data_IF_654832974505
#
_entry.id   IF_654832974505
#
_cell.length_a   1.000
_cell.length_b   1.000
_cell.length_c   1.000
_cell.angle_alpha   90.00
_cell.angle_beta   90.00
_cell.angle_gamma   90.00
#
_symmetry.space_group_name_H-M   'P 1'
#
loop_
_entity.id
_entity.type
_entity.pdbx_description
1 polymer ?
#
# COMPACT_ATOMS: atom_id res chain seq x y z
N UNK A 1 27.34 -16.61 -0.09
CA UNK A 1 26.54 -15.72 -0.82
C UNK A 1 26.87 -13.83 -0.77
N UNK A 2 27.69 -13.42 -1.34
CA UNK A 2 27.22 -11.71 -0.22
C UNK A 2 26.29 -11.46 -0.54
N UNK A 3 24.98 -11.48 -1.31
CA UNK A 3 24.34 -10.43 -1.85
C UNK A 3 22.79 -11.11 -1.33
N UNK A 4 22.70 -12.83 -0.16
CA UNK A 4 22.01 -13.17 0.28
C UNK A 4 20.97 -12.32 1.27
N UNK A 5 21.57 -11.47 1.88
CA UNK A 5 20.82 -10.74 2.89
C UNK A 5 19.73 -9.68 2.55
N UNK A 6 20.17 -9.35 1.13
CA UNK A 6 19.53 -8.12 0.54
C UNK A 6 18.84 -8.84 -1.01
N UNK A 7 18.53 -9.65 -0.94
CA UNK A 7 17.93 -10.39 -2.45
C UNK A 7 16.83 -11.32 -1.83
N UNK A 8 15.69 -11.33 -2.66
CA UNK A 8 14.73 -12.22 -2.87
C UNK A 8 15.15 -13.67 -2.95
N UNK A 9 16.17 -13.51 -4.19
CA UNK A 9 16.61 -14.80 -4.97
C UNK A 9 18.08 -14.15 -5.55
N UNK A 10 18.99 -15.22 -5.46
CA UNK A 10 20.52 -15.16 -6.73
C UNK A 10 20.50 -16.62 -7.02
N UNK A 11 20.93 -16.32 -8.33
CA UNK A 11 21.75 -17.35 -9.51
C UNK A 11 22.66 -17.17 -9.75
N UNK A 12 23.62 -17.62 -9.91
CA UNK A 12 25.28 -17.43 -10.58
C UNK A 12 24.70 -18.60 -11.85
N UNK A 13 25.50 -18.10 -13.18
CA UNK A 13 25.61 -19.08 -14.45
C UNK A 13 26.69 -18.89 -15.35
N UNK A 14 26.76 -19.82 -15.91
CA UNK A 14 28.56 -20.33 -16.25
C UNK A 14 28.08 -20.75 -18.20
N UNK A 15 27.62 -21.55 -18.28
CA UNK A 15 27.14 -21.80 -19.80
C UNK A 15 25.92 -21.02 -20.63
N UNK A 16 25.73 -20.65 -21.33
CA UNK A 16 25.06 -20.17 -22.19
C UNK A 16 23.75 -20.62 -22.65
N UNK A 17 23.51 -22.22 -22.45
CA UNK A 17 22.11 -22.65 -22.30
C UNK A 17 21.37 -22.00 -21.19
N UNK A 18 21.93 -22.34 -19.61
CA UNK A 18 21.46 -21.71 -18.71
C UNK A 18 20.76 -20.34 -18.64
N UNK A 19 20.62 -19.03 -19.36
CA UNK A 19 20.16 -17.91 -19.55
C UNK A 19 19.24 -17.86 -19.93
N UNK A 20 18.16 -18.33 -20.56
CA UNK A 20 16.60 -18.27 -20.63
C UNK A 20 16.10 -18.62 -19.19
N UNK A 21 16.18 -19.73 -18.61
CA UNK A 21 15.81 -20.24 -17.67
C UNK A 21 15.89 -19.19 -16.69
N UNK A 22 17.62 -18.97 -16.37
CA UNK A 22 17.86 -18.46 -15.19
C UNK A 22 17.05 -16.93 -15.13
N UNK A 23 16.74 -16.18 -16.48
CA UNK A 23 16.00 -15.16 -16.89
C UNK A 23 14.77 -15.33 -16.39
N UNK A 24 14.07 -16.35 -16.88
CA UNK A 24 12.69 -16.90 -16.56
C UNK A 24 12.56 -16.46 -14.68
N UNK A 25 13.13 -17.39 -14.48
CA UNK A 25 13.45 -17.53 -12.71
C UNK A 25 13.32 -16.16 -12.37
N UNK A 26 13.95 -15.45 -12.86
CA UNK A 26 14.66 -14.18 -12.31
C UNK A 26 13.54 -13.48 -11.74
N UNK A 27 12.80 -13.37 -13.35
CA UNK A 27 11.37 -12.62 -13.22
C UNK A 27 10.23 -12.75 -12.81
N UNK A 28 9.93 -14.66 -12.75
CA UNK A 28 8.98 -15.38 -12.03
C UNK A 28 9.58 -14.53 -10.19
N UNK A 29 10.78 -14.92 -9.46
CA UNK A 29 10.84 -14.15 -8.54
C UNK A 29 10.84 -12.64 -7.92
N UNK A 30 10.68 -11.74 -9.08
CA UNK A 30 10.31 -10.00 -9.04
C UNK A 30 9.30 -10.14 -9.02
N UNK A 31 8.55 -10.38 -9.44
CA UNK A 31 6.68 -10.52 -9.97
C UNK A 31 6.08 -11.16 -9.12
N UNK A 32 6.31 -12.13 -8.38
CA UNK A 32 5.61 -13.26 -7.55
C UNK A 32 5.71 -12.60 -5.83
N UNK A 33 4.11 -12.62 -5.27
CA UNK A 33 4.18 -12.40 -4.14
C UNK A 33 4.82 -10.70 -3.96
N UNK A 34 5.49 -10.32 -2.80
CA UNK A 34 6.15 -9.10 -2.55
C UNK A 34 7.46 -8.70 -3.49
N UNK A 35 7.17 -8.05 -4.18
CA UNK A 35 8.27 -7.25 -5.17
C UNK A 35 9.21 -6.82 -4.39
N UNK A 36 10.77 -7.80 -4.24
CA UNK A 36 12.04 -7.62 -4.14
C UNK A 36 13.19 -7.89 -5.08
N UNK A 37 14.72 -6.91 -4.49
CA UNK A 37 15.43 -7.11 -5.50
C UNK A 37 16.29 -9.07 -5.29
N UNK A 38 16.37 -9.10 -6.52
CA UNK A 38 17.06 -10.08 -7.34
C UNK A 38 18.11 -9.78 -8.21
N UNK A 39 19.32 -11.58 -8.09
CA UNK A 39 20.67 -10.82 -8.78
C UNK A 39 20.83 -12.39 -9.85
N UNK A 40 20.87 -11.90 -10.70
CA UNK A 40 21.43 -12.57 -11.63
C UNK A 40 23.10 -12.56 -12.17
N UNK A 41 23.73 -13.24 -11.93
CA UNK A 41 25.51 -13.49 -12.09
C UNK A 41 25.52 -14.34 -13.39
N UNK A 42 26.20 -13.65 -14.25
CA UNK A 42 26.55 -14.04 -15.30
C UNK A 42 28.09 -14.14 -15.81
N UNK A 43 28.57 -14.95 -15.75
CA UNK A 43 30.32 -15.40 -16.08
C UNK A 43 30.79 -15.11 -17.13
N UNK A 44 31.85 -14.44 -17.43
CA UNK A 44 32.31 -14.02 -18.81
C UNK A 44 32.20 -15.26 -19.72
N UNK A 45 32.09 -16.53 -19.35
CA UNK A 45 32.75 -18.16 -19.59
C UNK A 45 30.87 -18.25 -20.98
N UNK A 46 30.25 -17.38 -20.21
CA UNK A 46 28.62 -17.87 -21.00
C UNK A 46 28.26 -16.58 -22.47
N UNK A 47 29.29 -15.58 -22.09
CA UNK A 47 29.09 -14.74 -23.53
C UNK A 47 30.52 -15.04 -24.47
N UNK A 48 31.20 -15.95 -24.12
CA UNK A 48 32.21 -16.21 -25.33
C UNK A 48 31.53 -17.86 -25.95
N UNK A 49 30.88 -18.23 -25.67
CA UNK A 49 30.42 -19.71 -26.20
C UNK A 49 29.42 -19.16 -27.47
N UNK A 50 28.85 -20.26 -27.71
CA UNK A 50 27.97 -20.32 -29.23
C UNK A 50 26.94 -21.61 -28.92
N UNK A 51 25.91 -21.44 -28.99
CA UNK A 51 24.93 -22.11 -29.36
C UNK A 51 23.40 -21.89 -30.78
N UNK A 52 23.42 -22.94 -30.78
CA UNK A 52 22.31 -22.83 -32.16
C UNK A 52 20.86 -22.08 -31.77
N UNK A 53 20.63 -21.13 -32.96
CA UNK A 53 19.12 -20.00 -32.16
C UNK A 53 18.07 -20.96 -32.04
N UNK A 54 17.73 -22.44 -32.56
CA UNK A 54 16.75 -23.16 -32.46
C UNK A 54 17.08 -23.85 -31.45
N UNK A 55 18.46 -23.90 -30.48
CA UNK A 55 18.37 -25.09 -29.13
C UNK A 55 18.05 -23.93 -27.93
N UNK A 56 17.55 -22.83 -28.46
CA UNK A 56 17.45 -21.71 -27.59
C UNK A 56 15.78 -21.26 -27.02
N UNK A 57 15.45 -21.94 -25.83
CA UNK A 57 13.39 -21.51 -25.54
C UNK A 57 13.74 -20.13 -25.15
N UNK A 58 13.07 -19.08 -25.36
CA UNK A 58 12.66 -17.94 -25.00
C UNK A 58 10.89 -18.09 -24.94
N UNK A 59 10.37 -18.29 -23.78
CA UNK A 59 9.36 -18.35 -23.07
C UNK A 59 8.45 -17.12 -23.02
N UNK A 60 7.52 -16.59 -23.58
CA UNK A 60 6.80 -15.33 -23.96
C UNK A 60 6.16 -15.11 -22.06
N UNK A 61 5.89 -14.48 -21.18
CA UNK A 61 5.88 -14.33 -20.01
C UNK A 61 4.63 -14.96 -19.16
N UNK A 62 3.59 -14.82 -20.20
CA UNK A 62 2.81 -16.04 -19.60
C UNK A 62 2.75 -17.65 -19.44
N UNK A 63 3.73 -18.20 -20.24
CA UNK A 63 4.52 -19.39 -20.60
C UNK A 63 4.92 -20.03 -18.99
N UNK A 64 5.86 -19.26 -18.72
CA UNK A 64 6.88 -19.34 -17.18
C UNK A 64 5.99 -19.09 -16.27
N UNK A 65 4.97 -17.81 -16.09
CA UNK A 65 4.37 -17.08 -14.72
C UNK A 65 2.94 -16.83 -14.68
N UNK A 66 2.65 -17.07 -13.33
CA UNK A 66 1.16 -16.19 -13.03
C UNK A 66 1.24 -14.90 -13.73
N UNK A 67 0.26 -14.01 -14.37
CA UNK A 67 0.56 -13.13 -15.28
C UNK A 67 -0.58 -12.14 -13.66
N UNK A 68 -1.52 -13.31 -13.73
CA UNK A 68 -2.48 -12.99 -12.75
C UNK A 68 -2.54 -13.05 -11.17
N UNK A 69 -3.34 -11.61 -10.92
CA UNK A 69 -3.22 -12.42 -8.76
C UNK A 69 -4.06 -13.00 -8.52
N UNK A 70 -4.37 -13.71 -7.43
CA UNK A 70 -5.28 -14.13 -7.08
C UNK A 70 -6.54 -13.93 -6.13
N UNK A 71 -7.62 -14.35 -7.41
CA UNK A 71 -8.95 -13.69 -5.96
C UNK A 71 -8.68 -14.13 -4.75
N UNK A 72 -9.53 -13.25 -4.10
CA UNK A 72 -9.74 -13.32 -2.39
C UNK A 72 -10.64 -14.14 -2.25
N UNK A 73 -10.56 -14.83 -1.36
CA UNK A 73 -12.17 -15.63 -1.14
C UNK A 73 -13.47 -14.25 -0.35
N UNK A 74 -14.59 -15.08 -1.14
CA UNK A 74 -15.76 -14.17 -1.04
C UNK A 74 -15.96 -14.04 0.79
N UNK A 75 -16.05 -14.87 1.50
CA UNK A 75 -16.31 -15.12 2.78
C UNK A 75 -15.24 -13.70 3.69
N UNK A 76 -14.09 -13.64 3.20
CA UNK A 76 -13.58 -12.61 3.72
C UNK A 76 -13.66 -11.12 3.37
N UNK A 77 -14.33 -11.06 2.13
CA UNK A 77 -14.82 -9.90 1.80
C UNK A 77 -16.26 -9.34 2.67
N UNK A 78 -17.50 -10.19 2.51
CA UNK A 78 -18.13 -9.95 3.24
C UNK A 78 -17.77 -9.77 4.60
N UNK A 79 -16.73 -10.59 4.98
CA UNK A 79 -16.75 -10.08 6.62
C UNK A 79 -15.98 -8.65 6.49
N UNK A 80 -15.09 -8.43 5.58
CA UNK A 80 -14.23 -6.91 5.46
C UNK A 80 -15.57 -5.96 5.48
N UNK A 81 -16.54 -6.15 4.78
CA UNK A 81 -17.35 -4.78 4.49
C UNK A 81 -18.42 -5.27 5.72
N UNK A 82 -18.83 -5.82 6.31
CA UNK A 82 -19.66 -6.70 7.26
C UNK A 82 -18.44 -5.33 8.79
N UNK A 83 -17.79 -5.32 8.93
CA UNK A 83 -16.77 -4.48 10.07
C UNK A 83 -16.78 -3.29 9.34
N UNK A 84 -16.78 -2.98 7.95
CA UNK A 84 -16.44 -1.28 8.01
C UNK A 84 -17.52 -0.60 7.60
N UNK A 85 -19.07 -1.41 7.35
CA UNK A 85 -20.14 -1.14 7.53
C UNK A 85 -21.05 -0.57 8.74
N UNK A 86 -20.60 -1.27 9.67
CA UNK A 86 -20.97 -1.58 10.77
C UNK A 86 -20.28 -0.61 11.89
N UNK A 87 -19.07 0.10 11.50
CA UNK A 87 -17.68 0.97 12.14
C UNK A 87 -18.46 2.34 12.11
N UNK A 88 -18.35 3.01 13.62
CA UNK A 88 -18.60 4.56 13.56
C UNK A 88 -17.57 5.22 13.16
N UNK A 89 -16.57 4.38 13.59
CA UNK A 89 -15.43 5.84 12.82
C UNK A 89 -14.25 4.75 12.62
N UNK A 90 -14.86 4.05 11.26
CA UNK A 90 -13.36 3.50 10.23
C UNK A 90 -12.54 4.48 9.86
N UNK A 91 -11.23 3.75 9.32
CA UNK A 91 -10.32 4.56 8.78
C UNK A 91 -9.81 3.72 8.01
N UNK A 92 -9.52 4.36 6.78
CA UNK A 92 -8.42 3.40 5.83
C UNK A 92 -7.13 3.87 6.11
N UNK A 93 -6.03 2.88 5.95
CA UNK A 93 -4.65 3.12 6.17
C UNK A 93 -3.82 2.57 4.64
N UNK A 94 -3.34 3.70 3.78
CA UNK A 94 -3.26 3.08 2.79
C UNK A 94 -1.63 3.18 3.20
N UNK A 95 -0.50 1.88 2.54
CA UNK A 95 0.47 1.56 2.12
C UNK A 95 1.08 1.64 0.77
N UNK A 96 2.00 1.47 0.83
CA UNK A 96 3.24 1.41 -0.59
C UNK A 96 2.64 0.15 -1.47
N UNK A 97 1.74 -0.87 -0.95
CA UNK A 97 1.10 -2.11 -1.14
C UNK A 97 0.07 -1.27 -2.38
N UNK A 98 -0.32 -0.26 -2.49
CA UNK A 98 -1.54 0.51 -3.29
C UNK A 98 -1.02 1.20 -4.23
N UNK A 99 0.01 1.60 -4.02
CA UNK A 99 0.53 2.13 -5.32
C UNK A 99 1.10 1.42 -5.94
N UNK A 100 2.09 0.03 -5.67
CA UNK A 100 2.70 -1.25 -6.02
C UNK A 100 1.55 -1.92 -6.76
N UNK A 101 0.15 -2.34 -6.39
CA UNK A 101 -1.02 -2.57 -7.00
C UNK A 101 -1.50 -2.05 -7.86
N UNK A 102 -1.18 -0.35 -8.10
CA UNK A 102 -1.87 0.65 -9.10
C UNK A 102 -3.40 0.42 -8.41
N UNK A 103 -3.20 0.81 -7.34
CA UNK A 103 -5.17 0.58 -6.79
C UNK A 103 -5.70 2.02 -6.06
N UNK A 104 -5.25 2.90 -6.68
CA UNK A 104 -5.74 4.24 -6.11
C UNK A 104 -6.64 4.73 -6.66
N UNK A 105 -7.17 4.24 -7.60
CA UNK A 105 -9.04 4.84 -8.31
C UNK A 105 -9.87 3.93 -7.63
N UNK A 106 -9.49 2.62 -6.50
CA UNK A 106 -10.19 1.44 -6.45
C UNK A 106 -10.33 2.41 -5.08
N UNK A 107 -9.11 2.39 -4.24
CA UNK A 107 -8.68 3.19 -3.00
C UNK A 107 -10.39 4.11 -2.86
N UNK A 108 -9.66 5.37 -3.86
CA UNK A 108 -10.66 6.49 -3.93
C UNK A 108 -11.95 6.32 -3.93
N UNK A 109 -12.48 5.27 -4.77
CA UNK A 109 -13.75 4.86 -5.10
C UNK A 109 -14.54 4.26 -3.72
N UNK A 110 -13.83 3.29 -3.14
CA UNK A 110 -13.87 2.78 -1.55
C UNK A 110 -14.59 4.20 -0.14
N UNK A 111 -13.24 4.82 -0.37
CA UNK A 111 -13.48 6.17 0.23
C UNK A 111 -14.18 6.77 0.28
N UNK A 112 -14.78 7.35 -0.77
CA UNK A 112 -16.02 7.93 -1.67
C UNK A 112 -16.80 7.61 -1.14
N UNK A 113 -17.11 6.47 -1.40
CA UNK A 113 -18.66 5.44 -1.71
C UNK A 113 -19.00 5.47 -0.16
N UNK A 114 -17.88 5.07 1.13
CA UNK A 114 -18.46 4.94 2.26
C UNK A 114 -17.87 5.95 2.64
N UNK A 115 -17.63 7.54 2.36
CA UNK A 115 -17.14 8.54 3.31
C UNK A 115 -16.43 8.12 4.30
N UNK A 116 -15.07 7.30 3.93
CA UNK A 116 -14.13 7.06 5.04
C UNK A 116 -13.30 7.78 5.28
N UNK A 117 -12.36 8.19 6.36
CA UNK A 117 -11.13 9.31 6.13
C UNK A 117 -10.26 7.99 5.56
N UNK A 118 -9.27 8.26 5.02
CA UNK A 118 -7.62 7.67 4.37
C UNK A 118 -6.52 8.97 5.22
N UNK A 119 -5.56 7.66 5.87
CA UNK A 119 -4.12 8.41 6.25
C UNK A 119 -3.19 7.85 5.76
N UNK A 120 -2.51 8.12 4.68
CA UNK A 120 -1.07 7.48 4.42
C UNK A 120 -0.26 7.51 4.81
N UNK A 121 0.47 6.14 4.73
CA UNK A 121 1.94 5.78 5.27
C UNK A 121 2.59 6.68 4.44
N UNK A 122 4.12 6.85 4.89
CA UNK A 122 5.05 7.69 3.94
C UNK A 122 5.35 7.00 2.69
N UNK A 123 5.38 5.55 2.88
CA UNK A 123 5.12 4.62 1.23
C UNK A 123 4.09 4.49 0.48
N UNK A 124 2.81 4.87 1.01
CA UNK A 124 1.39 5.97 0.40
C UNK A 124 0.88 6.86 0.05
N UNK A 125 1.81 8.03 0.32
CA UNK A 125 1.66 9.18 -0.10
C UNK A 125 1.72 8.99 -1.76
N UNK A 126 0.76 9.78 -2.30
CA UNK A 126 0.15 9.94 -3.85
C UNK A 126 -0.86 8.42 -3.81
N UNK A 127 -1.23 7.53 -2.85
CA UNK A 127 -2.59 6.47 -3.42
C UNK A 127 -3.95 7.07 -3.44
N UNK A 128 -3.69 8.14 -2.82
CA UNK A 128 -4.82 8.98 -3.16
C UNK A 128 -5.17 10.77 -3.01
N UNK A 129 -5.51 11.24 -3.72
CA UNK A 129 -5.19 12.82 -4.09
C UNK A 129 -5.45 13.64 -2.94
N UNK A 130 -4.47 14.56 -2.81
CA UNK A 130 -4.30 15.32 -1.42
C UNK A 130 -6.04 16.44 -1.93
N UNK A 131 -6.15 16.68 -2.72
CA UNK A 131 -7.76 17.50 -3.20
C UNK A 131 -9.10 17.20 -2.79
N UNK A 132 -8.68 15.33 -2.46
CA UNK A 132 -10.17 14.52 -2.21
C UNK A 132 -10.30 15.06 -0.58
N UNK A 133 -11.57 15.21 0.11
CA UNK A 133 -12.02 15.31 1.08
C UNK A 133 -11.79 14.31 1.99
N UNK A 134 -11.66 12.50 1.75
CA UNK A 134 -11.41 11.71 2.28
C UNK A 134 -10.19 11.75 2.72
N UNK A 135 -9.06 12.06 2.21
CA UNK A 135 -7.73 12.24 2.61
C UNK A 135 -7.11 13.07 3.78
N UNK A 136 -6.68 12.23 4.70
CA UNK A 136 -6.13 13.13 5.80
C UNK A 136 -4.09 13.80 5.81
N UNK A 137 -3.84 12.93 5.02
CA UNK A 137 -2.27 12.41 4.64
C UNK A 137 -1.39 12.06 5.19
N UNK A 138 -0.43 12.53 5.85
CA UNK A 138 0.85 11.77 6.34
C UNK A 138 0.99 12.13 7.81
N UNK A 139 0.95 11.39 8.68
CA UNK A 139 1.39 12.62 10.12
C UNK A 139 0.92 13.54 10.50
N UNK A 140 -0.11 13.80 10.36
CA UNK A 140 -1.07 15.20 10.59
C UNK A 140 -1.52 14.89 11.99
N UNK A 141 -1.77 15.86 12.59
CA UNK A 141 -2.80 16.05 13.64
C UNK A 141 -3.66 15.84 13.68
N UNK A 142 -4.26 15.55 12.21
CA UNK A 142 -5.56 15.25 12.17
C UNK A 142 -5.26 13.80 12.14
N UNK A 143 -4.35 13.36 11.72
CA UNK A 143 -4.45 11.98 11.04
C UNK A 143 -3.85 11.20 12.70
N UNK A 144 -3.57 11.59 13.45
CA UNK A 144 -3.16 11.42 14.77
C UNK A 144 -4.13 11.14 15.13
N UNK A 145 -5.29 11.78 15.28
CA UNK A 145 -6.83 12.13 15.78
C UNK A 145 -7.84 11.03 14.98
N UNK A 146 -7.08 10.61 14.09
CA UNK A 146 -8.00 9.80 12.99
C UNK A 146 -7.55 8.04 13.85
N UNK A 147 -6.49 7.75 13.77
CA UNK A 147 -5.71 7.03 14.35
C UNK A 147 -6.52 6.40 16.03
N UNK A 148 -6.00 7.42 16.36
CA UNK A 148 -5.89 7.31 18.17
C UNK A 148 -8.15 7.04 17.99
N UNK A 149 -8.74 7.51 17.22
CA UNK A 149 -10.21 7.97 17.15
C UNK A 149 -10.73 6.33 16.80
N UNK A 150 -10.26 5.91 15.72
CA UNK A 150 -10.77 4.99 14.91
C UNK A 150 -11.14 3.91 15.76
N UNK A 151 -12.43 3.15 15.37
CA UNK A 151 -13.12 2.20 15.94
C UNK A 151 -12.79 0.74 15.00
N UNK A 152 -12.74 0.48 14.07
CA UNK A 152 -12.47 -0.41 12.77
C UNK A 152 -11.28 0.65 11.77
N UNK A 153 -10.67 -0.46 11.37
CA UNK A 153 -9.13 0.12 10.72
C UNK A 153 -9.24 -0.71 10.13
N UNK A 154 -9.07 -0.74 8.21
CA UNK A 154 -8.40 -1.13 6.82
C UNK A 154 -7.00 -0.99 6.54
N UNK A 155 -5.90 -1.77 6.78
CA UNK A 155 -4.59 -1.71 6.92
C UNK A 155 -4.52 -2.11 5.25
N UNK A 156 -4.59 -1.35 4.24
CA UNK A 156 -4.03 -2.04 2.54
C UNK A 156 -2.39 -1.67 2.41
N UNK A 157 -1.95 -2.77 2.25
CA UNK A 157 -0.24 -3.09 1.50
C UNK A 157 0.38 -2.51 2.96
N UNK A 158 0.40 -2.31 3.73
CA UNK A 158 1.09 -1.46 4.81
C UNK A 158 1.80 -2.12 6.16
N UNK A 159 2.73 -1.90 6.34
CA UNK A 159 3.66 -2.02 7.33
C UNK A 159 3.46 -1.04 8.58
N UNK A 160 3.29 -1.68 9.67
CA UNK A 160 3.03 -0.69 11.24
C UNK A 160 4.75 -0.92 11.30
N UNK A 161 5.17 0.55 10.37
CA UNK A 161 6.50 0.91 10.50
C UNK A 161 7.03 1.77 12.02
N UNK A 162 7.89 2.33 12.30
CA UNK A 162 8.43 3.55 12.97
C UNK A 162 7.54 4.78 12.73
N UNK A 163 6.88 4.75 11.69
CA UNK A 163 6.01 6.04 10.90
C UNK A 163 4.98 5.70 11.13
N UNK A 164 4.21 4.38 11.87
CA UNK A 164 3.20 4.24 12.17
C UNK A 164 3.20 3.97 13.37
N UNK A 165 3.93 4.43 14.36
CA UNK A 165 4.42 4.20 15.68
C UNK A 165 4.23 2.29 15.90
N UNK A 166 4.91 1.89 15.02
CA UNK A 166 4.87 0.14 15.19
C UNK A 166 3.51 -0.25 15.71
N UNK A 167 2.28 0.12 15.43
CA UNK A 167 0.86 -0.17 15.82
C UNK A 167 0.71 -0.02 17.02
N UNK A 168 1.64 0.77 17.89
CA UNK A 168 1.04 0.88 19.20
C UNK A 168 0.30 2.34 20.18
N UNK A 169 0.19 1.84 21.03
CA UNK A 169 -0.90 2.89 21.91
C UNK A 169 0.51 4.14 22.07
N UNK A 170 0.42 5.35 22.21
CA UNK A 170 -0.98 5.46 22.01
C UNK A 170 -1.85 5.99 20.86
N UNK A 171 -1.23 6.24 19.75
CA UNK A 171 -1.57 6.16 17.90
C UNK A 171 -2.17 5.09 17.67
N UNK A 172 -2.46 3.88 18.24
CA UNK A 172 -3.20 2.56 17.95
C UNK A 172 -3.72 2.01 19.21
N UNK A 173 -5.15 1.60 19.40
CA UNK A 173 -5.79 1.08 20.86
C UNK A 173 -5.70 -0.45 20.28
N UNK A 174 -5.51 -1.00 21.41
CA UNK A 174 -6.03 -2.82 21.18
C UNK A 174 -7.20 -2.76 20.54
N UNK A 175 -8.30 -2.14 21.57
CA UNK A 175 -9.82 -2.46 20.99
C UNK A 175 -10.34 -2.20 19.96
N UNK A 176 -9.32 -1.87 18.49
CA UNK A 176 -9.50 -1.55 17.01
C UNK A 176 -10.07 -3.01 16.23
N UNK A 177 -10.79 -3.20 15.47
CA UNK A 177 -10.96 -4.06 15.18
C UNK A 177 -10.41 -3.93 13.40
N UNK A 178 -8.97 -5.10 13.43
CA UNK A 178 -8.28 -4.17 12.64
C UNK A 178 -8.13 -5.64 11.50
N UNK A 179 -8.63 -5.02 9.89
CA UNK A 179 -8.52 -5.76 8.64
C UNK A 179 -7.04 -5.07 8.12
N UNK A 180 -6.35 -6.38 8.00
CA UNK A 180 -4.99 -6.16 7.13
C UNK A 180 -4.73 -7.28 6.12
N UNK A 181 -4.90 -6.37 4.97
CA UNK A 181 -4.65 -6.75 3.67
C UNK A 181 -2.94 -6.55 3.21
N UNK A 182 -2.28 -7.46 3.20
CA UNK A 182 -0.92 -7.59 2.29
C UNK A 182 -0.77 -8.80 1.44
N UNK A 183 -0.03 -8.43 0.42
CA UNK A 183 0.47 -9.59 -0.60
C UNK A 183 1.41 -10.45 0.14
N UNK A 184 2.39 -10.03 1.55
CA UNK A 184 3.20 -10.78 2.25
C UNK A 184 2.79 -11.00 3.20
N UNK A 185 2.47 -12.75 3.39
CA UNK A 185 1.68 -13.08 4.65
C UNK A 185 2.54 -12.72 6.07
N UNK A 186 4.04 -12.65 6.05
CA UNK A 186 4.85 -12.42 6.68
C UNK A 186 4.55 -11.05 7.86
N UNK A 187 4.06 -10.15 7.22
CA UNK A 187 3.67 -8.73 7.46
C UNK A 187 1.96 -8.65 8.53
N UNK A 188 1.17 -9.90 8.12
CA UNK A 188 0.27 -9.33 8.50
C UNK A 188 0.10 -10.07 10.28
N UNK A 189 -0.50 -9.56 11.12
CA UNK A 189 -0.61 -9.31 12.25
C UNK A 189 0.83 -9.24 13.28
N UNK A 190 1.65 -8.75 12.79
CA UNK A 190 3.21 -9.12 12.90
C UNK A 190 3.36 -7.81 14.01
N UNK A 191 2.71 -6.60 14.15
CA UNK A 191 3.05 -5.43 14.91
C UNK A 191 1.96 -5.90 15.99
N UNK A 192 0.55 -5.73 15.83
CA UNK A 192 -0.47 -5.90 16.66
C UNK A 192 -1.53 -6.90 16.35
N UNK A 193 -2.08 -7.31 17.68
CA UNK A 193 -3.45 -8.11 16.88
C UNK A 193 -4.06 -7.55 15.77
N UNK A 194 -4.82 -8.21 15.04
CA UNK A 194 -5.63 -8.39 13.71
C UNK A 194 -6.67 -8.84 14.64
N UNK A 195 -8.18 -8.58 13.66
CA UNK A 195 -9.70 -8.72 13.60
C UNK A 195 -9.48 -9.79 12.30
N UNK A 196 -8.96 -9.29 11.09
CA UNK A 196 -8.68 -10.10 10.12
C UNK A 196 -7.40 -10.07 9.07
N UNK A 197 -7.12 -10.89 8.62
CA UNK A 197 -5.83 -11.26 7.81
C UNK A 197 -6.13 -11.53 6.41
N UNK A 198 -5.62 -10.26 5.91
CA UNK A 198 -6.09 -11.07 4.10
C UNK A 198 -4.98 -11.23 3.23
N UNK A 199 -4.19 -11.93 2.99
CA UNK A 199 -3.19 -12.31 2.16
C UNK A 199 -3.58 -12.08 0.54
N UNK A 200 -3.44 -10.63 0.13
CA UNK A 200 -4.22 -10.50 -1.45
C UNK A 200 -3.30 -9.28 -1.92
N UNK A 201 -3.22 -8.64 -3.11
CA UNK A 201 -2.80 -7.92 -3.84
C UNK A 201 -4.12 -6.99 -3.71
N UNK A 202 -3.36 -5.77 -3.27
CA UNK A 202 -4.54 -4.99 -2.58
C UNK A 202 -5.41 -4.11 -3.83
N UNK A 203 -5.31 -4.04 -5.10
CA UNK A 203 -6.31 -4.14 -6.50
C UNK A 203 -6.69 -5.59 -6.22
N UNK A 204 -6.85 -6.22 -6.33
CA UNK A 204 -7.58 -7.82 -6.16
C UNK A 204 -8.62 -7.23 -5.17
N UNK A 205 -8.14 -6.86 -3.97
CA UNK A 205 -9.16 -7.64 -2.81
C UNK A 205 -10.17 -5.88 -2.98
N UNK A 206 -9.65 -4.58 -3.68
CA UNK A 206 -10.41 -3.47 -3.77
C UNK A 206 -11.47 -4.00 -4.73
N UNK A 207 -10.82 -4.45 -5.90
CA UNK A 207 -12.41 -4.93 -7.05
C UNK A 207 -13.12 -5.57 -6.43
N UNK A 208 -12.92 -6.81 -5.63
CA UNK A 208 -13.81 -7.68 -5.01
C UNK A 208 -14.93 -7.11 -4.07
N UNK A 209 -13.99 -6.39 -3.16
CA UNK A 209 -14.82 -5.58 -2.50
C UNK A 209 -15.64 -4.36 -2.53
N UNK A 210 -15.18 -3.37 -3.88
CA UNK A 210 -15.89 -2.78 -4.51
C UNK A 210 -17.44 -3.35 -4.71
N UNK A 211 -17.10 -4.49 -5.96
CA UNK A 211 -18.14 -5.40 -6.58
C UNK A 211 -18.87 -5.78 -5.69
N UNK A 212 -18.48 -6.13 -4.24
CA UNK A 212 -19.98 -6.49 -2.66
C UNK A 212 -20.34 -5.02 -2.81
N UNK A 213 -19.69 -4.47 -2.29
CA UNK A 213 -20.09 -3.34 -1.81
C UNK A 213 -21.73 -2.49 -2.41
N UNK A 214 -21.44 -2.10 -3.87
CA UNK A 214 -22.09 -1.49 -4.75
C UNK A 214 -23.96 -2.20 -4.56
N UNK A 215 -23.83 -3.70 -3.81
CA UNK A 215 -24.89 -4.17 -3.63
C UNK A 215 -25.66 -3.33 -2.26
N UNK A 216 -24.81 -2.33 -1.44
CA UNK A 216 -25.57 -1.88 -0.81
C UNK A 216 -25.89 -0.74 -1.33
N UNK A 217 -26.60 0.59 -0.32
CA UNK A 217 -26.63 2.19 -0.63
C UNK A 217 -24.79 2.59 -0.28
N UNK A 218 -24.98 3.77 -1.16
CA UNK A 218 -24.05 4.80 -1.28
C UNK A 218 -24.12 5.34 0.70
N UNK A 219 -22.87 5.64 1.60
CA UNK A 219 -23.34 6.63 2.19
C UNK A 219 -22.99 7.92 1.73
N UNK A 220 -24.25 8.68 1.88
CA UNK A 220 -23.78 10.36 1.21
C UNK A 220 -22.67 11.37 2.62
N UNK A 221 -23.10 10.81 4.01
CA UNK A 221 -22.22 11.67 4.78
C UNK A 221 -22.19 10.39 6.20
N UNK A 222 -20.90 11.04 6.63
CA UNK A 222 -20.31 10.28 7.61
C UNK A 222 -19.78 11.34 8.86
N UNK A 223 -20.48 11.31 9.76
CA UNK A 223 -20.36 12.31 11.03
C UNK A 223 -18.58 13.11 11.53
N UNK A 224 -18.08 11.46 11.14
CA UNK A 224 -16.72 11.17 11.41
C UNK A 224 -15.55 12.11 10.66
N UNK A 225 -15.97 12.14 9.21
CA UNK A 225 -14.95 12.27 8.27
C UNK A 225 -15.54 13.66 8.30
N UNK A 226 -16.67 13.93 8.69
CA UNK A 226 -16.89 15.92 8.47
C UNK A 226 -16.12 16.44 9.69
N UNK A 227 -16.09 15.57 11.05
CA UNK A 227 -15.51 15.95 12.22
C UNK A 227 -14.34 16.06 12.28
N UNK A 228 -13.20 14.84 11.28
CA UNK A 228 -11.91 15.37 10.97
C UNK A 228 -11.45 16.51 9.89
N UNK A 229 -12.02 16.55 8.72
CA UNK A 229 -12.60 17.49 7.83
C UNK A 229 -12.37 19.16 8.57
N UNK A 230 -12.80 19.08 9.55
CA UNK A 230 -13.18 20.74 9.81
C UNK A 230 -11.66 20.87 10.92
N UNK A 231 -11.47 19.45 11.71
CA UNK A 231 -9.76 19.62 12.46
C UNK A 231 -8.81 19.56 11.27
N UNK A 232 -8.95 19.24 10.07
CA UNK A 232 -8.06 19.45 8.70
C UNK A 232 -7.96 20.77 8.63
N UNK A 233 -9.04 21.43 8.26
CA UNK A 233 -9.18 22.65 7.64
C UNK A 233 -8.39 23.90 8.88
N UNK A 234 -8.98 23.90 10.03
CA UNK A 234 -8.05 24.70 11.15
C UNK A 234 -7.20 24.97 11.40
N UNK A 235 -6.37 23.36 10.96
CA UNK A 235 -5.30 23.07 10.88
C UNK A 235 -4.04 23.84 10.05
N UNK A 236 -4.89 23.64 8.57
CA UNK A 236 -4.45 24.68 7.55
C UNK A 236 -4.43 25.90 7.34
N UNK A 237 -5.32 26.24 8.14
CA UNK A 237 -5.65 27.84 8.09
C UNK A 237 -4.67 28.27 9.37
N UNK A 238 -4.37 27.69 10.24
CA UNK A 238 -2.95 27.95 11.06
C UNK A 238 -1.60 28.25 10.43
N UNK A 239 -1.67 27.04 9.25
CA UNK A 239 0.03 26.73 8.81
C UNK A 239 -0.17 27.86 7.86
N UNK A 240 -0.96 27.80 6.79
CA UNK A 240 -1.10 29.37 6.00
C UNK A 240 -0.89 30.42 6.62
N UNK A 241 -1.26 30.88 7.79
CA UNK A 241 -0.51 32.20 8.19
C UNK A 241 0.20 32.14 8.75
N UNK A 242 1.45 31.45 8.94
CA UNK A 242 2.74 30.83 9.50
C UNK A 242 3.54 31.16 7.76
N UNK A 243 2.57 30.63 7.38
CA UNK A 243 3.65 30.44 5.53
C UNK A 243 3.72 31.63 5.05
N UNK A 244 2.70 32.44 5.37
CA UNK A 244 3.05 34.13 4.82
C UNK A 244 3.56 35.03 5.48
N UNK A 245 4.87 34.52 6.11
CA UNK A 245 5.62 35.42 6.63
C UNK A 245 6.87 35.51 6.43
N UNK A 246 7.60 37.00 6.18
CA UNK A 246 8.28 37.25 5.03
C UNK A 246 9.34 38.01 6.39
N UNK A 247 9.77 37.32 7.33
CA UNK A 247 10.93 37.16 8.15
C UNK A 247 12.20 36.39 7.40
N UNK A 248 13.39 36.86 7.44
CA UNK A 248 14.51 36.50 7.76
C UNK A 248 15.51 35.89 8.60
N UNK A 249 16.10 35.20 8.86
CA UNK A 249 15.96 33.85 7.60
C UNK A 249 14.40 33.52 7.09
N UNK A 250 14.03 32.64 6.19
CA UNK A 250 13.00 32.20 5.53
C UNK A 250 12.80 31.17 6.49
N UNK A 251 11.08 31.18 6.67
CA UNK A 251 10.78 30.32 7.59
C UNK A 251 10.43 29.12 6.36
N UNK A 252 10.70 27.95 7.00
CA UNK A 252 10.36 26.51 6.05
C UNK A 252 9.17 26.42 5.50
N UNK A 253 8.29 26.65 6.27
CA UNK A 253 6.82 26.80 6.15
C UNK A 253 6.38 27.25 4.27
N UNK A 254 6.84 28.26 4.45
CA UNK A 254 6.57 29.47 3.24
C UNK A 254 7.65 28.99 2.13
N UNK A 255 8.56 28.53 2.60
CA UNK A 255 9.38 27.96 1.11
C UNK A 255 8.50 26.33 0.47
N UNK A 256 8.09 25.98 1.36
CA UNK A 256 7.09 25.09 0.91
C UNK A 256 6.12 25.18 0.41
N UNK A 257 5.56 26.55 0.86
CA UNK A 257 4.21 27.46 -0.08
C UNK A 257 4.14 27.42 -1.65
N UNK A 258 5.31 28.41 -1.52
CA UNK A 258 6.24 28.58 -3.04
C UNK A 258 6.22 27.52 -3.98
N UNK A 259 6.48 26.54 -3.36
CA UNK A 259 6.68 25.27 -4.61
C UNK A 259 5.33 24.64 -4.61
N UNK A 260 4.90 24.99 -4.08
CA UNK A 260 3.06 24.63 -4.31
C UNK A 260 2.14 25.06 -5.29
N UNK A 261 2.31 26.20 -5.14
CA UNK A 261 1.76 27.80 -6.00
C UNK A 261 2.37 26.72 -7.44
#
# INVERSE_FOLDING_TARGET
ALFKPITKYQKSIRRIEEIPDAVHKIFREVSSGRPQPVVLEIFSDAFYDNIEEDQISILPSNQYRAIEKPAVDSSLINESLELLISAKKPLIVSGGGVLRAEAWNELKELAEYLQIPVVTSHGGIGSISNKSKCSLGVLSLTSVQATTGADAVLALGVKFSYTLALGKPPAWKDSQKLIHVDIDPSIIGRSKPITLGIVADCKQYLIQLLAELKKSNRVEKRDWLETLTAIKKRDQTASIKKANNDEIPINPVRLIKEIYE
#
